data_IF_067100086783
#
_entry.id   IF_067100086783
#
_cell.length_a   1.000
_cell.length_b   1.000
_cell.length_c   1.000
_cell.angle_alpha   90.00
_cell.angle_beta   90.00
_cell.angle_gamma   90.00
#
_symmetry.space_group_name_H-M   'P 1'
#
loop_
_entity.id
_entity.type
_entity.pdbx_description
1 polymer ?
#
# COMPACT_ATOMS: atom_id res chain seq x y z
N UNK A 1 -29.65 -13.80 -52.82
CA UNK A 1 -28.46 -15.80 -52.12
C UNK A 1 -28.35 -14.65 -50.92
N UNK A 2 -28.68 -15.13 -49.58
CA UNK A 2 -28.15 -14.86 -48.11
C UNK A 2 -27.38 -16.19 -47.31
N UNK A 3 -26.37 -15.51 -47.37
CA UNK A 3 -25.00 -16.84 -46.64
C UNK A 3 -25.56 -17.21 -45.13
N UNK A 4 -26.03 -18.95 -45.59
CA UNK A 4 -26.78 -19.37 -45.00
C UNK A 4 -25.61 -20.47 -44.24
N UNK A 5 -24.28 -20.19 -44.23
CA UNK A 5 -22.83 -20.64 -43.96
C UNK A 5 -21.92 -19.84 -43.55
N UNK A 6 -21.42 -19.62 -42.52
CA UNK A 6 -20.51 -18.76 -41.73
C UNK A 6 -21.16 -17.79 -41.04
N UNK A 7 -21.70 -17.71 -39.69
CA UNK A 7 -21.52 -17.03 -38.63
C UNK A 7 -21.03 -17.51 -37.79
N UNK A 8 -19.62 -16.38 -38.18
CA UNK A 8 -18.34 -16.60 -37.20
C UNK A 8 -19.02 -17.34 -35.95
N UNK A 9 -18.22 -18.24 -35.44
CA UNK A 9 -18.31 -18.93 -33.71
C UNK A 9 -18.14 -17.82 -33.24
N UNK A 10 -18.88 -16.89 -32.05
CA UNK A 10 -18.47 -15.79 -30.65
C UNK A 10 -17.35 -16.48 -30.26
N UNK A 11 -16.24 -16.22 -29.99
CA UNK A 11 -14.87 -16.35 -29.48
C UNK A 11 -15.48 -16.37 -28.08
N UNK A 12 -15.70 -17.55 -27.42
CA UNK A 12 -15.90 -17.79 -26.22
C UNK A 12 -14.77 -17.60 -25.63
N UNK A 13 -14.17 -16.68 -24.68
CA UNK A 13 -12.91 -16.08 -24.34
C UNK A 13 -11.72 -17.48 -23.52
N UNK A 14 -10.89 -17.07 -23.51
CA UNK A 14 -10.40 -18.49 -23.02
C UNK A 14 -10.55 -18.50 -21.34
N UNK A 15 -10.78 -20.12 -20.66
CA UNK A 15 -11.09 -19.16 -19.49
C UNK A 15 -10.00 -18.99 -18.43
N UNK A 16 -10.51 -18.48 -17.28
CA UNK A 16 -9.52 -17.74 -16.46
C UNK A 16 -9.00 -18.53 -15.65
N UNK A 17 -7.50 -18.51 -15.11
CA UNK A 17 -7.22 -19.00 -13.90
C UNK A 17 -8.27 -19.31 -12.81
N UNK A 18 -8.83 -18.24 -12.60
CA UNK A 18 -9.80 -18.27 -11.38
C UNK A 18 -11.21 -19.11 -11.59
N UNK A 19 -11.47 -19.17 -12.88
CA UNK A 19 -12.86 -20.23 -13.56
C UNK A 19 -11.92 -21.40 -13.26
N UNK A 20 -11.11 -21.84 -13.60
CA UNK A 20 -9.99 -23.08 -13.99
C UNK A 20 -10.05 -23.99 -11.95
N UNK A 21 -8.89 -22.83 -11.60
CA UNK A 21 -9.49 -22.88 -10.01
C UNK A 21 -11.02 -23.15 -9.26
N UNK A 22 -12.12 -22.56 -9.84
CA UNK A 22 -13.55 -22.96 -9.06
C UNK A 22 -13.77 -24.29 -9.58
N UNK A 23 -13.41 -24.81 -10.91
CA UNK A 23 -13.63 -25.95 -11.03
C UNK A 23 -12.91 -27.17 -10.51
N UNK A 24 -11.65 -26.93 -10.51
CA UNK A 24 -11.01 -27.79 -9.51
C UNK A 24 -10.76 -28.07 -8.15
N UNK A 25 -11.72 -27.10 -7.70
CA UNK A 25 -12.11 -26.93 -5.93
C UNK A 25 -13.63 -27.62 -6.37
N UNK A 26 -14.14 -27.37 -7.12
CA UNK A 26 -15.70 -28.57 -6.99
C UNK A 26 -15.64 -29.54 -7.29
N UNK A 27 -14.50 -30.30 -8.25
CA UNK A 27 -14.43 -31.48 -8.34
C UNK A 27 -13.84 -32.27 -7.23
N UNK A 28 -12.51 -31.84 -6.13
CA UNK A 28 -12.46 -31.68 -5.15
C UNK A 28 -13.31 -32.38 -3.93
N UNK A 29 -14.27 -31.07 -3.58
CA UNK A 29 -15.63 -31.19 -2.75
C UNK A 29 -16.29 -32.79 -3.24
N UNK A 30 -16.54 -33.07 -4.61
CA UNK A 30 -16.67 -33.99 -5.36
C UNK A 30 -16.29 -35.80 -5.13
N UNK A 31 -14.55 -35.57 -4.87
CA UNK A 31 -14.19 -36.36 -4.84
C UNK A 31 -14.45 -36.79 -3.15
N UNK A 32 -14.27 -35.52 -2.41
CA UNK A 32 -13.94 -35.54 -0.61
C UNK A 32 -15.92 -36.37 -0.21
N UNK A 33 -16.57 -35.66 -0.80
CA UNK A 33 -17.66 -36.44 -0.39
C UNK A 33 -18.12 -38.04 -1.11
N UNK A 34 -17.63 -38.12 -1.73
CA UNK A 34 -17.09 -39.48 -2.07
C UNK A 34 -16.30 -40.38 -1.84
N UNK A 35 -15.23 -39.83 -1.05
CA UNK A 35 -14.32 -40.59 -0.08
C UNK A 35 -15.02 -40.35 1.35
N UNK A 36 -15.67 -39.49 2.11
CA UNK A 36 -16.74 -39.69 3.11
C UNK A 36 -17.77 -40.69 3.07
N UNK A 37 -18.01 -40.98 1.79
CA UNK A 37 -18.99 -42.18 2.01
C UNK A 37 -18.45 -43.54 1.37
N UNK A 38 -17.41 -44.18 1.14
CA UNK A 38 -16.65 -44.63 0.89
C UNK A 38 -16.43 -45.04 2.52
N UNK A 39 -15.61 -43.79 3.85
CA UNK A 39 -15.15 -44.29 4.54
C UNK A 39 -16.49 -45.13 5.72
N UNK A 40 -17.71 -44.46 5.73
CA UNK A 40 -18.73 -44.97 6.20
C UNK A 40 -19.30 -46.31 5.65
N UNK A 41 -19.01 -46.71 4.59
CA UNK A 41 -19.36 -48.37 4.39
C UNK A 41 -18.42 -48.89 4.64
N UNK A 42 -16.93 -48.75 4.55
CA UNK A 42 -15.59 -49.36 5.40
C UNK A 42 -16.15 -49.74 6.92
N UNK A 43 -16.61 -48.21 7.28
CA UNK A 43 -16.85 -48.41 8.89
C UNK A 43 -18.44 -49.57 9.48
N UNK A 44 -19.25 -49.88 8.52
CA UNK A 44 -19.83 -50.52 8.03
C UNK A 44 -19.67 -52.43 8.10
N UNK A 45 -18.49 -52.43 7.28
CA UNK A 45 -18.32 -53.35 7.26
C UNK A 45 -17.56 -53.95 8.12
N UNK A 46 -16.68 -53.16 8.86
CA UNK A 46 -15.80 -52.92 10.30
C UNK A 46 -16.19 -53.78 10.83
N UNK A 47 -18.03 -53.61 11.31
CA UNK A 47 -18.94 -53.59 12.67
C UNK A 47 -19.16 -55.24 12.01
N UNK A 48 -19.40 -55.71 10.90
CA UNK A 48 -19.70 -56.96 10.17
C UNK A 48 -18.85 -58.26 10.53
N UNK A 49 -17.49 -57.32 10.47
CA UNK A 49 -16.64 -58.69 10.80
C UNK A 49 -16.31 -59.00 12.08
N UNK A 50 -16.01 -57.60 12.62
CA UNK A 50 -16.48 -57.87 14.26
C UNK A 50 -17.17 -58.86 14.83
N UNK A 51 -18.58 -58.91 14.59
CA UNK A 51 -19.64 -59.34 14.99
C UNK A 51 -20.01 -60.91 14.02
N UNK A 52 -19.80 -60.84 13.13
CA UNK A 52 -19.63 -62.41 12.28
C UNK A 52 -18.91 -63.07 12.47
N UNK A 53 -19.01 -64.56 12.05
CA UNK A 53 -17.90 -65.38 11.94
C UNK A 53 -18.34 -66.33 10.72
N UNK A 54 -16.99 -66.80 10.40
CA UNK A 54 -17.50 -67.76 9.38
C UNK A 54 -17.67 -67.16 7.60
N UNK A 55 -18.53 -68.01 7.01
CA UNK A 55 -18.49 -67.09 5.51
C UNK A 55 -18.91 -65.86 5.63
N UNK A 56 -19.87 -65.34 6.35
CA UNK A 56 -20.75 -63.80 6.80
C UNK A 56 -19.29 -62.90 6.99
N UNK A 57 -18.30 -63.60 8.15
CA UNK A 57 -16.91 -62.32 8.04
C UNK A 57 -16.25 -62.34 6.79
N UNK A 58 -16.38 -63.61 6.13
CA UNK A 58 -15.24 -63.71 5.13
C UNK A 58 -15.75 -62.71 3.70
N UNK A 59 -16.85 -62.79 3.08
CA UNK A 59 -17.40 -62.20 2.77
C UNK A 59 -17.77 -60.39 2.70
N UNK A 60 -18.19 -60.43 4.03
CA UNK A 60 -17.76 -58.68 4.64
C UNK A 60 -16.35 -58.02 4.58
N UNK A 61 -15.08 -59.34 4.79
CA UNK A 61 -13.90 -58.56 4.21
C UNK A 61 -13.43 -58.62 2.33
N UNK A 62 -14.19 -58.99 2.14
CA UNK A 62 -13.66 -59.14 0.82
C UNK A 62 -14.55 -57.73 -0.16
N UNK A 63 -15.59 -58.12 0.68
CA UNK A 63 -16.65 -56.36 0.09
C UNK A 63 -15.84 -55.27 0.91
N UNK A 64 -14.92 -55.16 2.04
CA UNK A 64 -14.24 -53.93 2.24
C UNK A 64 -12.92 -53.96 1.50
N UNK A 65 -12.37 -55.01 1.29
CA UNK A 65 -11.44 -54.91 0.92
C UNK A 65 -11.51 -53.95 -1.14
N UNK A 66 -12.75 -54.37 -1.34
CA UNK A 66 -13.18 -53.13 -2.71
C UNK A 66 -13.23 -51.96 -2.55
N UNK A 67 -13.90 -51.63 -1.07
CA UNK A 67 -14.55 -50.56 -1.19
C UNK A 67 -12.86 -49.67 -0.51
N UNK A 68 -12.31 -49.69 0.10
CA UNK A 68 -10.89 -49.87 0.27
C UNK A 68 -10.41 -49.52 -0.60
N UNK A 69 -9.76 -50.34 -2.45
CA UNK A 69 -9.71 -49.90 -2.95
C UNK A 69 -9.67 -49.25 -3.89
N UNK A 70 -11.13 -48.75 -3.97
CA UNK A 70 -11.75 -47.85 -5.11
C UNK A 70 -11.35 -46.54 -4.13
N UNK A 71 -11.39 -46.20 -2.15
CA UNK A 71 -11.10 -45.02 -1.80
C UNK A 71 -10.17 -44.74 -1.79
N UNK A 72 -8.91 -45.58 -2.18
CA UNK A 72 -7.22 -45.39 -2.16
C UNK A 72 -7.06 -44.63 -3.37
N UNK A 73 -8.26 -45.06 -4.88
CA UNK A 73 -8.28 -44.44 -6.08
C UNK A 73 -8.32 -43.17 -5.68
N UNK A 74 -9.78 -42.96 -5.48
CA UNK A 74 -10.22 -41.22 -5.27
C UNK A 74 -9.14 -40.52 -4.24
N UNK A 75 -8.72 -40.95 -3.06
CA UNK A 75 -7.65 -40.41 -2.94
C UNK A 75 -6.49 -40.08 -3.48
N UNK A 76 -5.77 -40.91 -4.02
CA UNK A 76 -4.96 -40.30 -4.90
C UNK A 76 -4.94 -39.23 -5.99
N UNK A 77 -6.67 -39.40 -6.40
CA UNK A 77 -6.93 -39.06 -7.59
C UNK A 77 -6.93 -37.15 -6.97
N UNK A 78 -7.78 -36.77 -5.82
CA UNK A 78 -7.56 -35.81 -5.08
C UNK A 78 -6.40 -35.18 -4.81
N UNK A 79 -5.44 -35.94 -4.29
CA UNK A 79 -3.79 -35.81 -4.15
C UNK A 79 -3.39 -34.98 -5.45
N UNK A 80 -3.71 -35.77 -6.35
CA UNK A 80 -3.47 -34.79 -7.93
C UNK A 80 -3.83 -33.65 -8.31
N UNK A 81 -5.27 -33.29 -7.70
CA UNK A 81 -6.21 -32.44 -7.97
C UNK A 81 -5.60 -31.41 -6.84
N UNK A 82 -5.11 -31.54 -5.66
CA UNK A 82 -4.52 -30.79 -5.08
C UNK A 82 -2.85 -29.93 -5.57
N UNK A 83 -2.35 -31.10 -6.01
CA UNK A 83 -1.14 -30.31 -6.80
C UNK A 83 -1.36 -29.83 -8.28
N UNK A 84 -2.25 -29.89 -9.10
CA UNK A 84 -2.74 -29.13 -10.19
C UNK A 84 -3.48 -27.79 -9.51
N UNK A 85 -4.29 -27.47 -8.54
CA UNK A 85 -4.52 -26.60 -7.63
C UNK A 85 -3.76 -25.23 -6.78
N UNK A 86 -2.20 -25.98 -6.36
CA UNK A 86 -1.01 -25.06 -5.98
C UNK A 86 -0.31 -25.18 -7.23
N UNK A 87 0.12 -25.69 -8.53
CA UNK A 87 0.47 -25.11 -9.85
C UNK A 87 0.13 -23.66 -10.05
N UNK A 88 -1.60 -24.28 -9.74
CA UNK A 88 -2.42 -22.75 -10.66
C UNK A 88 -2.56 -21.65 -9.89
N UNK A 89 -2.42 -21.76 -8.78
CA UNK A 89 -1.89 -21.07 -7.71
C UNK A 89 -0.89 -20.47 -7.99
N UNK A 90 0.44 -20.87 -7.77
CA UNK A 90 1.81 -20.24 -8.47
C UNK A 90 1.78 -19.60 -10.12
N UNK A 91 1.03 -20.35 -10.92
CA UNK A 91 0.74 -19.28 -11.91
C UNK A 91 -0.01 -18.19 -12.21
N UNK A 92 -1.43 -18.27 -10.82
CA UNK A 92 -1.87 -17.22 -10.70
C UNK A 92 -1.22 -16.16 -10.10
N UNK A 93 -0.04 -16.47 -9.03
CA UNK A 93 0.52 -15.26 -8.44
C UNK A 93 1.74 -14.74 -9.29
N UNK A 94 1.84 -15.63 -10.35
CA UNK A 94 3.53 -15.11 -11.83
C UNK A 94 2.21 -14.35 -12.39
N UNK A 95 1.10 -14.40 -12.79
CA UNK A 95 0.94 -13.22 -13.68
C UNK A 95 0.36 -12.19 -13.20
N UNK A 96 0.03 -12.48 -11.63
CA UNK A 96 -0.11 -10.88 -10.96
C UNK A 96 1.23 -10.14 -10.71
N UNK A 97 2.21 -10.83 -10.65
CA UNK A 97 3.56 -9.62 -10.51
C UNK A 97 3.68 -9.49 -11.88
N UNK A 98 3.17 -10.20 -12.86
CA UNK A 98 3.23 -10.13 -14.24
C UNK A 98 2.70 -8.36 -14.75
N UNK A 99 1.42 -8.75 -14.50
CA UNK A 99 0.59 -7.78 -14.22
C UNK A 99 1.17 -6.11 -13.58
N UNK A 100 1.49 -6.51 -12.30
CA UNK A 100 2.06 -5.36 -12.05
C UNK A 100 3.69 -4.58 -12.13
N UNK A 101 4.44 -5.50 -13.44
CA UNK A 101 5.52 -5.07 -13.62
C UNK A 101 5.11 -4.40 -14.50
N UNK A 102 3.92 -4.75 -15.94
CA UNK A 102 3.64 -4.29 -17.07
C UNK A 102 3.23 -2.54 -16.31
N UNK A 103 2.50 -2.66 -15.12
CA UNK A 103 1.55 -1.22 -14.62
C UNK A 103 2.95 -0.59 -14.27
N UNK A 104 3.69 -0.77 -13.61
CA UNK A 104 4.77 -0.10 -13.92
C UNK A 104 5.70 0.71 -14.37
N UNK A 105 6.03 -0.64 -15.78
CA UNK A 105 6.56 -0.11 -16.92
C UNK A 105 5.74 1.13 -18.16
N UNK A 106 4.39 0.64 -17.90
CA UNK A 106 3.40 1.86 -18.20
C UNK A 106 3.31 3.09 -17.73
N UNK A 107 3.66 3.03 -16.40
CA UNK A 107 3.61 4.47 -15.33
C UNK A 107 5.34 5.19 -15.58
N UNK A 108 6.35 4.13 -15.59
CA UNK A 108 7.70 4.72 -16.17
C UNK A 108 7.83 5.42 -17.75
N UNK A 109 6.78 4.61 -18.76
CA UNK A 109 6.98 5.61 -20.34
C UNK A 109 5.91 6.50 -20.19
N UNK A 110 4.89 6.77 -19.25
CA UNK A 110 4.19 8.11 -18.80
C UNK A 110 4.93 9.30 -17.92
N UNK A 111 6.00 8.93 -17.36
CA UNK A 111 6.69 9.89 -16.39
C UNK A 111 8.07 10.43 -17.15
N UNK A 112 8.62 9.11 -17.98
CA UNK A 112 9.49 9.55 -18.88
C UNK A 112 8.91 10.63 -20.40
N UNK A 113 7.39 10.36 -20.60
CA UNK A 113 6.99 11.63 -21.44
C UNK A 113 6.73 12.63 -21.17
N UNK A 114 6.20 12.89 -19.62
CA UNK A 114 6.03 13.94 -19.05
C UNK A 114 7.76 14.62 -19.12
N UNK A 115 8.28 13.75 -18.22
CA UNK A 115 10.29 14.28 -18.22
C UNK A 115 10.37 15.23 -19.82
N UNK A 116 10.20 14.48 -20.96
CA UNK A 116 10.35 15.06 -22.15
C UNK A 116 9.84 15.95 -22.18
N UNK A 117 8.10 16.14 -21.90
CA UNK A 117 8.21 17.67 -22.12
C UNK A 117 8.12 18.85 -21.42
N UNK A 118 8.27 18.84 -20.32
CA UNK A 118 9.26 19.36 -19.28
C UNK A 118 10.34 20.10 -19.75
N UNK A 119 11.22 19.01 -20.37
CA UNK A 119 12.55 19.62 -20.94
C UNK A 119 12.53 20.22 -22.24
N UNK A 120 11.51 20.36 -22.78
CA UNK A 120 10.83 20.98 -23.93
C UNK A 120 10.17 22.29 -23.57
N UNK A 121 9.94 22.93 -22.49
CA UNK A 121 9.24 23.93 -21.88
C UNK A 121 10.06 24.59 -21.96
N UNK A 122 9.87 26.52 -22.82
CA UNK A 122 10.58 27.46 -22.58
C UNK A 122 11.14 27.99 -21.29
N UNK A 123 10.53 27.01 -20.10
CA UNK A 123 11.24 27.68 -18.52
C UNK A 123 12.21 27.09 -18.43
N UNK A 124 12.24 25.99 -18.90
CA UNK A 124 13.94 25.32 -18.41
C UNK A 124 14.37 24.65 -19.82
N UNK A 125 14.44 25.99 -20.51
CA UNK A 125 15.34 25.82 -22.07
C UNK A 125 16.94 26.58 -21.71
N UNK A 126 18.21 25.96 -21.43
CA UNK A 126 18.89 26.22 -21.13
C UNK A 126 19.34 27.69 -21.78
N UNK A 127 19.16 28.06 -22.90
CA UNK A 127 19.38 29.09 -23.96
C UNK A 127 19.04 30.80 -23.34
N UNK A 128 17.77 30.29 -22.30
CA UNK A 128 16.96 31.21 -21.60
C UNK A 128 17.81 31.75 -20.59
N UNK A 129 18.22 30.39 -19.76
CA UNK A 129 18.68 30.58 -18.74
C UNK A 129 20.31 31.41 -18.65
N UNK A 130 20.97 30.88 -20.05
CA UNK A 130 22.16 31.68 -20.57
C UNK A 130 21.67 32.72 -20.45
N UNK A 131 21.17 33.37 -21.39
CA UNK A 131 20.51 34.78 -21.26
C UNK A 131 20.12 35.68 -20.30
N UNK A 132 19.43 34.74 -19.47
CA UNK A 132 18.97 35.26 -18.00
C UNK A 132 20.40 36.08 -17.37
N UNK A 133 21.20 34.89 -17.31
CA UNK A 133 22.34 34.70 -16.48
C UNK A 133 23.83 36.08 -17.31
N UNK A 134 23.36 35.96 -18.52
CA UNK A 134 24.49 37.15 -19.43
C UNK A 134 23.24 38.24 -18.96
N UNK A 135 22.04 38.83 -19.07
CA UNK A 135 21.60 40.04 -19.04
C UNK A 135 21.73 40.50 -16.96
N UNK A 136 21.91 39.25 -16.36
CA UNK A 136 22.25 39.38 -14.64
C UNK A 136 23.82 39.89 -14.75
N UNK A 137 24.97 39.42 -15.66
CA UNK A 137 25.97 39.94 -15.56
C UNK A 137 26.08 41.12 -16.05
N UNK A 138 25.32 41.23 -16.96
CA UNK A 138 25.44 43.13 -17.43
C UNK A 138 24.69 44.09 -16.76
N UNK A 139 23.73 43.64 -15.98
CA UNK A 139 22.88 44.20 -15.28
C UNK A 139 24.06 44.54 -13.45
N UNK A 140 24.79 42.96 -13.44
CA UNK A 140 25.66 43.95 -12.10
C UNK A 140 27.03 44.85 -12.61
N UNK A 141 27.20 44.59 -14.05
CA UNK A 141 28.66 45.29 -14.41
C UNK A 141 27.75 47.18 -14.91
N UNK A 142 26.75 47.11 -15.05
CA UNK A 142 26.06 48.45 -14.90
C UNK A 142 25.63 48.88 -13.76
N UNK A 143 26.02 47.83 -12.72
CA UNK A 143 25.86 48.44 -11.39
C UNK A 143 26.48 48.80 -11.01
N UNK A 144 27.32 48.18 -10.70
CA UNK A 144 29.09 48.47 -10.72
C UNK A 144 29.07 50.14 -10.99
N UNK A 145 29.41 50.27 -12.55
CA UNK A 145 29.67 51.35 -13.18
C UNK A 145 28.76 52.30 -12.78
N UNK A 146 27.61 52.22 -12.60
CA UNK A 146 26.66 53.21 -11.71
C UNK A 146 27.33 53.60 -10.51
N UNK A 147 27.73 52.70 -10.05
CA UNK A 147 28.38 52.78 -8.47
C UNK A 147 30.09 53.82 -8.17
N UNK A 148 30.49 53.29 -9.21
CA UNK A 148 31.77 54.44 -10.20
C UNK A 148 31.50 55.41 -10.58
N UNK A 149 30.33 55.58 -11.58
CA UNK A 149 30.20 56.95 -12.01
C UNK A 149 29.20 58.34 -11.23
N UNK A 150 28.52 57.56 -9.90
CA UNK A 150 27.89 58.19 -8.87
C UNK A 150 28.65 58.55 -8.16
N UNK A 151 30.39 57.93 -8.28
CA UNK A 151 31.34 58.75 -7.44
C UNK A 151 31.03 57.87 -5.82
N UNK A 152 30.21 56.76 -5.50
CA UNK A 152 29.96 56.02 -4.47
C UNK A 152 31.34 55.24 -4.50
N UNK A 153 32.42 55.77 -4.49
CA UNK A 153 33.29 54.65 -4.17
C UNK A 153 32.76 54.59 -2.62
N UNK A 154 32.00 53.92 -2.15
CA UNK A 154 31.75 52.55 -1.27
C UNK A 154 33.20 51.61 -1.83
N UNK A 155 34.24 52.09 -1.58
CA UNK A 155 34.96 51.38 -1.23
C UNK A 155 34.37 51.13 0.53
N UNK A 156 33.71 49.68 0.53
CA UNK A 156 33.86 49.24 1.68
C UNK A 156 35.27 49.10 2.24
N UNK A 157 35.49 50.32 3.14
CA UNK A 157 36.37 50.11 4.00
C UNK A 157 37.54 48.76 4.03
N UNK A 158 38.96 48.38 3.63
CA UNK A 158 38.95 47.02 3.93
C UNK A 158 38.93 46.78 5.38
N UNK A 159 39.17 48.20 6.22
CA UNK A 159 38.69 47.86 7.91
C UNK A 159 37.46 47.91 7.79
N UNK A 160 36.23 47.08 7.47
CA UNK A 160 34.96 46.88 8.18
C UNK A 160 35.41 45.62 9.10
N UNK A 161 35.99 45.74 10.20
CA UNK A 161 36.10 44.73 11.32
C UNK A 161 34.90 43.85 11.38
N UNK A 162 34.92 42.45 11.49
CA UNK A 162 33.75 41.98 11.22
C UNK A 162 33.62 41.51 12.74
N UNK A 163 34.27 41.68 13.85
CA UNK A 163 33.98 41.72 15.50
C UNK A 163 32.84 43.05 15.32
N UNK A 164 33.11 44.31 15.16
CA UNK A 164 32.00 45.00 15.13
C UNK A 164 30.40 44.93 14.35
N UNK A 165 30.68 44.25 13.22
CA UNK A 165 29.39 44.03 13.05
C UNK A 165 28.79 43.04 13.67
N UNK A 166 29.26 41.93 14.53
CA UNK A 166 28.78 40.78 15.19
C UNK A 166 28.11 41.97 16.35
N UNK A 167 29.51 42.77 16.94
CA UNK A 167 28.65 43.27 18.21
C UNK A 167 27.27 44.17 18.02
N UNK A 168 27.16 44.90 16.84
CA UNK A 168 26.12 45.39 16.16
C UNK A 168 24.77 44.48 16.16
N UNK A 169 24.99 43.66 16.11
CA UNK A 169 24.43 42.12 15.35
C UNK A 169 23.40 41.86 16.38
N UNK A 170 24.78 41.91 17.55
CA UNK A 170 24.24 41.11 19.14
C UNK A 170 23.31 42.14 19.77
N UNK A 171 23.60 43.47 19.62
CA UNK A 171 23.00 44.81 20.19
C UNK A 171 21.49 45.12 19.67
N UNK A 172 21.93 44.52 18.55
CA UNK A 172 20.06 44.42 17.59
C UNK A 172 19.13 43.36 18.00
N UNK A 173 19.70 41.76 18.11
CA UNK A 173 18.93 41.01 18.74
C UNK A 173 18.67 41.44 19.96
N UNK A 174 19.26 41.79 21.01
CA UNK A 174 19.23 42.14 22.20
C UNK A 174 18.03 43.91 22.40
N UNK A 175 17.85 44.43 21.41
CA UNK A 175 16.92 45.41 21.14
C UNK A 175 15.64 45.15 20.77
N UNK A 176 15.95 43.80 19.81
CA UNK A 176 14.44 43.38 19.71
C UNK A 176 14.36 42.34 20.41
N UNK A 177 14.79 41.75 21.39
CA UNK A 177 14.21 40.85 22.54
C UNK A 177 14.16 41.69 24.21
N UNK A 178 14.27 43.23 23.93
CA UNK A 178 13.90 43.74 25.15
C UNK A 178 12.80 44.66 24.74
N UNK A 179 12.45 44.83 23.65
CA UNK A 179 10.94 44.99 23.49
C UNK A 179 10.26 43.49 24.07
N UNK A 180 9.41 44.47 25.40
CA UNK A 180 7.96 42.98 25.60
C UNK A 180 7.24 42.67 24.39
N UNK A 181 7.36 41.48 23.65
CA UNK A 181 6.53 41.17 22.61
C UNK A 181 5.31 41.15 23.12
N UNK A 182 4.33 42.87 23.54
CA UNK A 182 3.61 43.07 23.58
C UNK A 182 2.20 42.86 22.30
N UNK A 183 2.52 42.10 21.29
CA UNK A 183 1.15 41.68 20.11
C UNK A 183 1.98 41.97 18.64
N UNK A 184 3.18 41.51 18.58
CA UNK A 184 3.29 41.04 17.07
C UNK A 184 2.40 39.39 16.71
N UNK A 185 1.56 39.72 16.83
CA UNK A 185 0.03 38.39 15.76
C UNK A 185 1.81 37.87 15.00
N UNK A 186 1.91 36.81 14.87
CA UNK A 186 1.98 36.27 13.50
C UNK A 186 1.07 36.63 12.41
N UNK A 187 2.09 36.98 11.12
CA UNK A 187 1.21 37.54 10.12
C UNK A 187 0.38 36.54 9.47
N UNK A 188 -0.67 36.82 9.12
CA UNK A 188 -2.24 36.17 9.16
C UNK A 188 -1.98 35.35 8.16
N UNK A 189 -0.96 35.39 7.33
CA UNK A 189 -0.40 33.78 6.49
C UNK A 189 0.04 32.83 6.81
N UNK A 190 0.58 32.83 8.33
CA UNK A 190 1.63 31.97 8.96
C UNK A 190 0.51 30.83 10.23
N UNK A 191 -0.82 31.36 10.07
CA UNK A 191 -2.21 31.15 11.06
C UNK A 191 -2.76 30.20 10.56
N UNK A 192 -2.75 28.94 11.36
CA UNK A 192 -3.66 27.71 11.12
C UNK A 192 -5.12 27.95 11.46
N UNK A 193 -5.84 28.19 11.03
CA UNK A 193 -7.01 28.42 11.10
C UNK A 193 -8.15 27.82 12.55
N UNK A 194 -8.17 28.44 13.58
CA UNK A 194 -8.95 27.68 14.66
C UNK A 194 -10.32 27.26 14.44
N UNK A 195 -10.60 26.33 14.52
CA UNK A 195 -11.36 25.63 15.05
C UNK A 195 -13.34 26.06 15.29
N UNK A 196 -14.03 25.09 15.58
CA UNK A 196 -15.00 25.20 17.24
C UNK A 196 -14.77 24.12 17.96
N UNK A 197 -14.06 24.82 19.24
CA UNK A 197 -14.23 24.01 20.32
C UNK A 197 -15.34 23.07 20.80
N UNK A 198 -15.07 22.28 21.16
CA UNK A 198 -16.47 21.40 21.74
C UNK A 198 -16.34 21.86 23.59
N UNK A 199 -17.71 22.26 24.44
CA UNK A 199 -17.60 23.01 25.32
C UNK A 199 -17.14 22.31 26.52
N UNK A 200 -16.59 23.23 27.29
CA UNK A 200 -15.65 22.74 28.62
C UNK A 200 -16.46 23.34 29.66
N UNK A 201 -17.50 22.54 30.29
CA UNK A 201 -18.05 22.93 31.42
C UNK A 201 -17.34 22.10 32.81
N UNK A 202 -16.76 22.99 33.19
CA UNK A 202 -15.76 22.54 35.10
C UNK A 202 -16.85 22.75 35.77
N UNK A 203 -16.91 22.13 37.00
CA UNK A 203 -16.76 22.07 38.39
C UNK A 203 -15.65 20.97 38.59
N UNK A 204 -15.24 21.49 40.20
CA UNK A 204 -14.19 20.35 41.19
C UNK A 204 -15.11 19.61 41.96
N UNK A 205 -14.21 18.56 42.05
CA UNK A 205 -14.15 18.35 43.58
C UNK A 205 -14.34 16.43 43.55
N UNK A 206 -13.48 16.21 44.84
CA UNK A 206 -13.36 14.93 45.87
C UNK A 206 -13.25 13.49 45.07
N UNK A 207 -11.64 12.97 45.41
CA UNK A 207 -11.32 11.90 45.33
C UNK A 207 -12.11 10.55 45.50
N UNK A 208 -11.54 9.60 44.61
CA UNK A 208 -10.72 8.02 45.25
C UNK A 208 -10.27 7.43 44.31
N UNK A 209 -9.46 6.78 44.62
CA UNK A 209 -8.55 5.45 43.55
C UNK A 209 -9.36 4.52 42.90
N UNK A 210 -9.66 4.24 42.28
CA UNK A 210 -10.22 2.94 41.49
C UNK A 210 -8.98 2.72 40.54
N UNK A 211 -9.06 1.20 41.11
CA UNK A 211 -7.73 0.54 40.26
C UNK A 211 -7.87 0.08 38.81
N UNK A 212 -6.57 0.53 38.10
CA UNK A 212 -6.44 0.01 36.66
C UNK A 212 -6.32 -1.06 36.77
N UNK A 213 -6.68 -1.77 35.33
CA UNK A 213 -6.14 -3.30 34.80
C UNK A 213 -5.23 -3.24 34.48
N UNK A 214 -4.35 -4.13 33.69
CA UNK A 214 -2.96 -4.32 33.14
C UNK A 214 -2.97 -3.29 32.15
N UNK A 215 -3.32 -2.62 31.13
CA UNK A 215 -3.30 -1.81 30.65
C UNK A 215 -3.86 -0.34 30.89
N UNK A 216 -4.57 -0.13 32.12
CA UNK A 216 -4.65 1.05 33.35
C UNK A 216 -5.57 1.48 32.65
N UNK A 217 -6.56 1.25 32.51
CA UNK A 217 -8.15 2.20 32.33
C UNK A 217 -8.85 2.32 33.62
N UNK A 218 -9.33 3.22 33.90
CA UNK A 218 -10.54 3.31 35.09
C UNK A 218 -11.97 2.83 34.57
N UNK A 219 -12.10 1.72 35.03
CA UNK A 219 -13.74 0.56 35.16
C UNK A 219 -14.77 1.49 34.55
N UNK A 220 -15.49 1.18 33.99
CA UNK A 220 -16.73 1.76 33.71
C UNK A 220 -18.04 1.10 34.57
N UNK A 221 -18.80 2.21 34.44
CA UNK A 221 -19.42 2.67 36.20
C UNK A 221 -20.30 2.10 36.83
N UNK A 222 -20.88 2.53 37.95
CA UNK A 222 -22.40 2.77 38.50
C UNK A 222 -22.49 3.94 39.66
N UNK A 223 -23.60 4.81 39.78
CA UNK A 223 -23.49 5.82 40.38
C UNK A 223 -24.41 4.93 41.73
N UNK A 224 -23.60 5.44 43.04
CA UNK A 224 -24.26 6.62 44.25
C UNK A 224 -23.39 7.14 44.75
#
# INVERSE_FOLDING_TARGET
MRRIFGSKKEKVPAPSIDEANGKLTTRGDVLDDKIRKLDEQLMKHKEVIKRARGPAAEAAKRRALQVLKQKRMLETQREQLYNQQMNMEQTSFAVQNMQDNIAQVRAMKAANKDLKGAFKSKELNIDNIERMNDDMADMMDMHNEIQDALGQNYALPEDVDEEDLMGELDALEDELSSEPTTGASVPSYLQEPDLPSAPMGRPQASHQHEAEDEFGLPAVPQRT
#
